data_IF_261674697828
#
_entry.id   IF_261674697828
#
_cell.length_a   1.000
_cell.length_b   1.000
_cell.length_c   1.000
_cell.angle_alpha   90.00
_cell.angle_beta   90.00
_cell.angle_gamma   90.00
#
_symmetry.space_group_name_H-M   'P 1'
#
loop_
_entity.id
_entity.type
_entity.pdbx_description
1 polymer ?
#
# COMPACT_ATOMS: atom_id res chain seq x y z
N UNK A 1 -35.38 12.44 0.00
CA UNK A 1 -33.82 11.73 0.33
C UNK A 1 -32.99 12.19 -0.58
N UNK A 2 -31.99 13.43 -1.39
CA UNK A 2 -31.12 13.47 -2.34
C UNK A 2 -30.09 12.85 -2.23
N UNK A 3 -29.73 11.44 -3.14
CA UNK A 3 -28.15 10.83 -2.83
C UNK A 3 -27.37 12.25 -3.22
N UNK A 4 -26.56 12.56 -2.61
CA UNK A 4 -25.73 13.08 -2.97
C UNK A 4 -24.09 12.17 -3.68
N UNK A 5 -24.04 12.02 -4.75
CA UNK A 5 -23.20 11.50 -5.72
C UNK A 5 -21.88 12.12 -5.04
N UNK A 6 -20.89 10.89 -4.53
CA UNK A 6 -19.57 11.29 -4.15
C UNK A 6 -18.86 11.35 -5.44
N UNK A 7 -18.65 12.55 -5.93
CA UNK A 7 -17.41 13.04 -6.89
C UNK A 7 -16.41 12.24 -6.62
N UNK A 8 -16.24 11.37 -7.70
CA UNK A 8 -14.93 10.93 -8.45
C UNK A 8 -14.08 12.05 -8.50
N UNK A 9 -13.27 12.21 -7.78
CA UNK A 9 -11.84 12.76 -7.98
C UNK A 9 -11.73 12.42 -9.19
N UNK A 10 -11.85 13.91 -10.30
CA UNK A 10 -10.91 13.90 -11.40
C UNK A 10 -9.47 13.72 -11.23
N UNK A 11 -9.13 12.73 -12.19
CA UNK A 11 -7.47 12.30 -11.78
C UNK A 11 -6.68 13.45 -12.09
N UNK A 12 -6.98 14.23 -13.13
CA UNK A 12 -6.48 15.19 -13.88
C UNK A 12 -6.64 16.63 -12.94
N UNK A 13 -7.34 16.77 -11.76
CA UNK A 13 -7.14 17.73 -10.74
C UNK A 13 -6.37 17.29 -9.77
N UNK A 14 -5.92 16.15 -9.75
CA UNK A 14 -5.00 15.86 -8.53
C UNK A 14 -3.35 15.36 -8.55
N UNK A 15 -3.39 15.79 -10.31
CA UNK A 15 -2.22 15.29 -10.75
C UNK A 15 -0.86 16.71 -10.09
N UNK A 16 0.22 16.14 -10.26
CA UNK A 16 1.12 16.94 -9.66
C UNK A 16 2.38 16.58 -10.83
N UNK A 17 3.18 17.80 -11.10
CA UNK A 17 4.17 18.02 -12.65
C UNK A 17 5.30 16.52 -11.56
N UNK A 18 6.17 16.33 -12.58
CA UNK A 18 7.28 15.74 -12.48
C UNK A 18 8.66 15.82 -11.55
N UNK A 19 8.65 17.12 -11.69
CA UNK A 19 9.76 17.99 -10.92
C UNK A 19 8.71 17.86 -9.10
N UNK A 20 7.84 18.43 -9.41
CA UNK A 20 7.86 18.41 -7.97
C UNK A 20 7.23 17.20 -7.26
N UNK A 21 7.02 15.89 -7.80
CA UNK A 21 7.36 14.66 -7.51
C UNK A 21 9.06 13.99 -7.13
N UNK A 22 9.87 14.62 -7.82
CA UNK A 22 11.03 14.36 -8.01
C UNK A 22 11.48 14.98 -6.68
N UNK A 23 10.99 16.08 -6.13
CA UNK A 23 11.11 16.77 -4.72
C UNK A 23 10.82 16.12 -3.62
N UNK A 24 9.25 15.87 -3.81
CA UNK A 24 8.63 14.96 -2.64
C UNK A 24 9.60 13.82 -2.38
N UNK A 25 9.90 13.23 -3.56
CA UNK A 25 10.93 11.56 -3.26
C UNK A 25 12.17 11.77 -2.80
N UNK A 26 13.03 13.03 -3.20
CA UNK A 26 14.02 13.41 -2.00
C UNK A 26 14.05 13.62 -0.63
N UNK A 27 13.32 14.36 -0.65
CA UNK A 27 12.26 14.60 1.09
C UNK A 27 12.03 13.41 1.41
N UNK A 28 11.34 12.47 0.53
CA UNK A 28 11.28 11.41 2.01
C UNK A 28 12.27 10.46 1.74
N UNK A 29 13.62 10.28 0.71
CA UNK A 29 14.86 9.21 1.26
C UNK A 29 15.50 10.28 2.17
N UNK A 30 15.55 11.66 2.54
CA UNK A 30 16.42 12.31 3.20
C UNK A 30 16.07 12.41 4.62
N UNK A 31 14.78 12.36 4.67
CA UNK A 31 13.92 11.86 6.03
C UNK A 31 14.42 10.59 6.54
N UNK A 32 14.34 9.76 5.98
CA UNK A 32 14.66 7.99 6.20
C UNK A 32 15.60 7.88 6.60
N UNK A 33 16.75 8.67 5.92
CA UNK A 33 17.99 8.46 6.15
C UNK A 33 18.61 9.36 7.55
N UNK A 34 17.49 9.55 8.11
CA UNK A 34 17.82 9.67 9.69
C UNK A 34 17.85 8.83 10.66
N UNK A 35 16.73 7.46 9.78
CA UNK A 35 17.07 6.22 10.79
C UNK A 35 18.05 5.83 10.92
N UNK A 36 19.01 4.98 11.72
CA UNK A 36 20.22 4.27 11.93
C UNK A 36 20.12 3.67 11.06
N UNK A 37 19.40 2.77 11.07
CA UNK A 37 19.12 1.44 10.14
C UNK A 37 19.42 1.63 8.65
N UNK A 38 18.84 2.57 8.15
CA UNK A 38 18.57 3.41 6.72
C UNK A 38 19.93 3.90 6.41
N UNK A 39 20.44 4.84 7.22
CA UNK A 39 21.98 5.57 7.00
C UNK A 39 23.08 4.59 7.02
N UNK A 40 22.78 3.38 7.81
CA UNK A 40 24.21 2.86 7.43
C UNK A 40 23.94 1.71 6.49
N UNK A 41 22.36 1.39 5.62
CA UNK A 41 22.04 0.77 4.53
C UNK A 41 21.05 1.67 3.53
N UNK A 42 21.46 2.84 2.66
CA UNK A 42 20.33 3.76 2.32
C UNK A 42 19.91 2.78 1.05
N UNK A 43 20.80 2.06 0.57
CA UNK A 43 19.76 0.90 -1.00
C UNK A 43 18.55 0.48 -0.12
N UNK A 44 18.66 0.19 1.50
CA UNK A 44 17.49 -0.52 1.61
C UNK A 44 16.39 -0.07 1.90
N UNK A 45 16.06 1.79 1.84
CA UNK A 45 15.00 2.54 1.92
C UNK A 45 13.67 2.01 0.49
N UNK A 46 12.72 1.45 1.37
CA UNK A 46 11.90 1.34 0.43
C UNK A 46 11.03 2.68 -0.57
N UNK A 47 11.49 2.42 -1.62
CA UNK A 47 11.07 3.62 -2.90
C UNK A 47 9.75 3.70 -3.55
N UNK A 48 9.35 2.36 -3.86
CA UNK A 48 8.08 2.29 -4.47
C UNK A 48 7.56 0.93 -4.09
N UNK A 49 6.46 1.08 -3.97
CA UNK A 49 5.50 -0.78 -4.36
C UNK A 49 5.05 -0.77 -5.77
N UNK A 50 5.13 -1.81 -6.07
CA UNK A 50 4.47 -2.17 -7.75
C UNK A 50 3.46 -3.13 -6.98
N UNK A 51 1.98 -2.79 -7.73
CA UNK A 51 0.87 -3.95 -7.55
C UNK A 51 0.55 -3.48 -9.14
N UNK A 52 0.16 -5.10 -9.87
CA UNK A 52 0.18 -4.59 -11.01
C UNK A 52 -1.38 -5.06 -11.41
N UNK A 53 -1.71 -4.09 -12.73
CA UNK A 53 -3.57 -4.53 -12.79
C UNK A 53 -4.14 -5.96 -12.17
N UNK A 54 -3.88 -6.59 -13.13
CA UNK A 54 -4.31 -8.48 -12.49
C UNK A 54 -4.01 -8.67 -10.91
N UNK A 55 -3.42 -7.95 -10.37
CA UNK A 55 -3.12 -8.27 -9.04
C UNK A 55 -4.61 -7.83 -8.24
N UNK A 56 -4.65 -6.23 -8.75
CA UNK A 56 -5.50 -5.32 -8.16
C UNK A 56 -7.40 -5.97 -8.69
N UNK A 57 -6.87 -6.49 -9.90
CA UNK A 57 -8.57 -7.50 -10.15
C UNK A 57 -8.40 -8.69 -9.42
N UNK A 58 -7.44 -9.59 -9.62
CA UNK A 58 -7.66 -10.40 -8.34
C UNK A 58 -7.82 -10.40 -6.85
N UNK A 59 -7.54 -9.43 -6.64
CA UNK A 59 -7.76 -8.85 -4.76
C UNK A 59 -9.63 -8.69 -5.24
N UNK A 60 -9.83 -7.77 -6.32
CA UNK A 60 -11.20 -7.42 -6.57
C UNK A 60 -12.14 -8.38 -6.32
N UNK A 61 -11.55 -9.73 -7.16
CA UNK A 61 -12.53 -10.65 -7.31
C UNK A 61 -12.73 -11.74 -6.22
N UNK A 62 -11.50 -11.58 -5.30
CA UNK A 62 -11.73 -12.30 -4.10
C UNK A 62 -12.44 -11.71 -3.07
N UNK A 63 -12.27 -10.20 -2.78
CA UNK A 63 -12.99 -9.75 -1.75
C UNK A 63 -14.63 -9.51 -2.08
N UNK A 64 -15.28 -9.72 -3.84
CA UNK A 64 -16.49 -9.79 -3.97
C UNK A 64 -17.60 -11.29 -4.03
N UNK A 65 -16.34 -11.86 -3.82
CA UNK A 65 -17.28 -13.13 -2.70
C UNK A 65 -17.48 -13.47 -1.73
N UNK A 66 -16.76 -12.46 -0.87
CA UNK A 66 -17.09 -12.40 1.05
C UNK A 66 -17.89 -11.09 1.40
N UNK A 67 -17.88 -10.04 0.77
CA UNK A 67 -18.37 -8.79 0.58
C UNK A 67 -19.08 -8.33 -0.15
N UNK A 68 -20.58 -9.42 -0.91
CA UNK A 68 -21.11 -9.25 -2.00
C UNK A 68 -22.23 -8.10 -1.84
N UNK A 69 -22.28 -7.69 -0.85
CA UNK A 69 -23.34 -6.50 -0.67
C UNK A 69 -22.79 -4.96 -0.36
N UNK A 70 -21.64 -5.20 -0.43
CA UNK A 70 -20.74 -3.80 -0.09
C UNK A 70 -20.02 -3.39 -1.66
N UNK A 71 -19.82 -2.44 -1.49
CA UNK A 71 -19.35 -1.90 -2.55
C UNK A 71 -17.33 -1.41 -2.38
N UNK A 72 -16.98 -2.58 -3.42
CA UNK A 72 -15.49 -2.33 -2.84
C UNK A 72 -14.79 -1.01 -3.94
N UNK A 73 -14.08 -0.23 -3.12
CA UNK A 73 -13.75 1.39 -3.83
C UNK A 73 -12.48 1.32 -3.90
N UNK A 74 -11.58 0.85 -3.36
CA UNK A 74 -10.24 1.10 -3.84
C UNK A 74 -9.35 0.06 -2.92
N UNK A 75 -7.74 0.59 -2.40
CA UNK A 75 -6.88 -0.40 -1.83
C UNK A 75 -6.13 0.38 -0.91
N UNK A 76 -5.78 0.27 0.23
CA UNK A 76 -4.89 0.85 1.57
C UNK A 76 -4.01 -0.20 1.59
N UNK A 77 -2.60 0.79 1.73
CA UNK A 77 -1.03 0.43 1.61
C UNK A 77 -0.77 0.77 3.10
N UNK A 78 -0.68 -0.23 4.47
CA UNK A 78 -0.12 -0.51 5.54
C UNK A 78 1.39 -0.67 5.40
N UNK A 79 2.46 0.26 6.16
CA UNK A 79 3.81 0.15 6.24
C UNK A 79 3.88 -0.82 7.52
N UNK A 80 4.56 -1.99 7.70
CA UNK A 80 4.92 -3.03 8.35
C UNK A 80 6.22 -3.39 8.71
N UNK A 81 6.43 -4.76 9.91
CA UNK A 81 8.07 -4.75 9.84
C UNK A 81 7.92 -5.86 10.08
N UNK A 82 8.47 -7.36 9.32
CA UNK A 82 8.51 -8.69 9.63
C UNK A 82 9.53 -8.94 10.57
N UNK A 83 9.55 -10.58 10.96
CA UNK A 83 10.39 -10.98 11.32
C UNK A 83 9.62 -11.44 12.90
N UNK A 84 7.98 -11.62 13.34
CA UNK A 84 7.43 -11.72 14.35
C UNK A 84 7.66 -12.91 15.15
N UNK A 85 8.84 -13.64 14.31
CA UNK A 85 9.60 -14.99 15.02
C UNK A 85 10.93 -15.06 15.35
N UNK A 86 11.44 -14.46 15.04
CA UNK A 86 12.99 -13.91 15.20
C UNK A 86 13.82 -13.24 16.34
N UNK A 87 14.51 -14.19 16.85
CA UNK A 87 15.08 -13.40 17.67
C UNK A 87 16.33 -12.14 17.61
N UNK A 88 16.21 -11.87 16.51
CA UNK A 88 17.20 -10.62 15.94
C UNK A 88 16.00 -9.35 15.72
N UNK A 89 16.50 -8.49 16.19
CA UNK A 89 15.93 -7.05 15.67
C UNK A 89 16.09 -6.48 14.55
N UNK A 90 14.40 -6.32 13.55
CA UNK A 90 14.38 -5.79 12.58
C UNK A 90 15.21 -5.19 11.79
N UNK A 91 15.48 -5.26 10.62
CA UNK A 91 15.97 -4.49 9.80
C UNK A 91 15.38 -3.92 8.64
N UNK A 92 15.77 -2.61 8.49
CA UNK A 92 15.11 -1.90 6.87
C UNK A 92 14.46 -2.72 5.66
N UNK A 93 15.25 -4.24 5.54
CA UNK A 93 15.18 -5.37 4.70
C UNK A 93 14.12 -5.95 5.09
N UNK A 94 13.83 -5.70 6.35
CA UNK A 94 12.48 -6.32 7.19
C UNK A 94 10.86 -5.56 6.76
N UNK A 95 11.13 -4.28 6.14
CA UNK A 95 9.41 -3.25 5.77
C UNK A 95 8.95 -4.20 4.99
N UNK A 96 7.48 -3.94 5.27
CA UNK A 96 6.38 -4.44 4.44
C UNK A 96 5.11 -3.64 4.09
N UNK A 97 5.12 -3.96 2.95
CA UNK A 97 3.45 -3.04 2.22
C UNK A 97 2.76 -3.67 1.91
N UNK A 98 1.85 -3.17 3.26
CA UNK A 98 0.59 -4.62 3.53
C UNK A 98 -0.67 -4.08 3.03
N UNK A 99 -1.45 -5.25 1.78
CA UNK A 99 -2.41 -3.76 1.24
C UNK A 99 -3.54 -4.01 1.09
N UNK A 100 -4.51 -3.89 1.61
CA UNK A 100 -5.97 -4.15 2.28
C UNK A 100 -7.31 -3.86 1.06
N UNK A 101 -7.56 -4.56 0.81
CA UNK A 101 -8.82 -3.74 0.04
C UNK A 101 -10.05 -2.88 0.98
N UNK A 102 -10.68 -2.10 0.67
CA UNK A 102 -11.40 -0.65 1.13
C UNK A 102 -12.26 -1.02 0.41
N UNK A 103 -13.67 -1.02 1.92
CA UNK A 103 -15.09 -1.10 1.30
C UNK A 103 -15.99 0.55 1.26
N UNK A 104 -16.81 0.34 0.65
CA UNK A 104 -18.97 1.33 1.51
C UNK A 104 -19.15 0.53 1.86
N UNK A 105 -19.48 0.52 3.45
CA UNK A 105 -20.76 -0.03 3.98
C UNK A 105 -21.96 -0.02 3.87
N UNK A 106 -21.85 1.59 3.95
CA UNK A 106 -23.06 2.74 4.20
C UNK A 106 -22.69 3.92 3.45
N UNK A 107 -23.36 4.43 2.79
CA UNK A 107 -23.09 5.76 2.03
C UNK A 107 -22.84 6.91 3.43
N UNK A 108 -23.16 6.73 4.43
CA UNK A 108 -22.88 7.72 5.59
C UNK A 108 -21.65 7.56 6.25
N UNK A 109 -21.42 5.99 6.19
CA UNK A 109 -20.57 5.68 7.08
C UNK A 109 -18.93 5.60 6.61
N UNK A 110 -17.61 5.67 7.29
CA UNK A 110 -16.47 5.76 7.18
C UNK A 110 -16.22 4.70 6.00
N UNK A 111 -15.24 4.63 5.28
CA UNK A 111 -14.30 3.67 4.23
C UNK A 111 -13.83 3.05 5.22
N UNK A 112 -14.40 1.35 4.94
CA UNK A 112 -13.44 0.12 6.12
C UNK A 112 -13.01 -0.06 5.15
N UNK A 113 -11.79 -1.34 6.29
CA UNK A 113 -10.62 -2.29 5.32
C UNK A 113 -11.69 -3.50 5.61
N UNK A 114 -11.17 -4.20 4.35
CA UNK A 114 -11.74 -5.30 3.90
C UNK A 114 -10.90 -6.22 4.51
N UNK A 115 -10.93 -6.51 6.22
CA UNK A 115 -10.34 -7.45 6.92
C UNK A 115 -10.93 -8.38 7.32
N UNK A 116 -11.18 -9.79 6.93
CA UNK A 116 -12.02 -11.05 7.29
C UNK A 116 -12.07 -10.93 9.13
N UNK A 117 -12.72 -10.90 9.46
CA UNK A 117 -12.88 -11.61 11.17
C UNK A 117 -13.57 -12.13 11.60
N UNK A 118 -14.89 -12.68 10.41
CA UNK A 118 -15.45 -13.98 10.41
C UNK A 118 -16.37 -13.46 9.67
N UNK A 119 -16.85 -13.72 8.40
CA UNK A 119 -17.94 -13.60 7.48
C UNK A 119 -19.35 -14.71 7.57
N UNK A 120 -19.41 -15.89 8.72
CA UNK A 120 -20.26 -16.41 9.17
C UNK A 120 -19.54 -17.88 9.44
N UNK A 121 -18.51 -18.18 9.42
CA UNK A 121 -17.50 -19.08 10.21
C UNK A 121 -15.90 -19.01 10.16
N UNK A 122 -15.42 -18.21 9.26
CA UNK A 122 -13.48 -18.01 9.19
C UNK A 122 -12.57 -18.53 10.92
N UNK A 123 -11.47 -19.04 10.28
CA UNK A 123 -10.84 -19.81 11.40
C UNK A 123 -9.71 -19.49 10.51
N UNK A 124 -8.44 -19.99 11.37
CA UNK A 124 -7.97 -18.92 12.68
C UNK A 124 -6.42 -18.05 12.21
N UNK A 125 -6.32 -17.97 11.10
CA UNK A 125 -5.36 -17.09 9.84
C UNK A 125 -5.93 -16.24 8.96
N UNK A 126 -7.39 -15.75 9.59
CA UNK A 126 -7.35 -14.78 8.49
C UNK A 126 -6.83 -13.86 8.02
N UNK A 127 -6.53 -13.11 6.98
CA UNK A 127 -6.18 -12.05 6.48
C UNK A 127 -6.65 -11.31 5.08
N UNK A 128 -6.90 -10.64 4.46
CA UNK A 128 -6.92 -10.02 3.29
C UNK A 128 -5.90 -9.12 3.17
N UNK A 129 -4.99 -9.19 4.13
CA UNK A 129 -3.77 -8.04 4.20
C UNK A 129 -2.49 -9.05 3.65
N UNK A 130 -2.48 -8.99 2.39
CA UNK A 130 -1.68 -9.10 1.08
C UNK A 130 -0.18 -8.30 1.07
N UNK A 131 0.61 -8.98 1.85
CA UNK A 131 2.01 -8.55 1.58
C UNK A 131 2.47 -8.33 0.30
N UNK A 132 2.45 -7.48 -0.81
CA UNK A 132 2.77 -6.83 -2.14
C UNK A 132 4.65 -6.87 -1.96
N UNK A 133 5.35 -6.92 -1.13
CA UNK A 133 6.72 -6.68 -0.59
C UNK A 133 7.43 -7.64 -1.78
N UNK A 134 7.70 -7.17 -2.53
CA UNK A 134 9.37 -6.92 -3.11
C UNK A 134 9.49 -5.48 -2.75
N UNK A 135 10.64 -5.38 -1.87
CA UNK A 135 10.64 -3.51 -1.25
C UNK A 135 11.61 -3.07 -2.52
N UNK A 136 11.60 -3.80 -3.89
CA UNK A 136 12.37 -3.32 -4.80
C UNK A 136 13.54 -3.41 -5.50
N UNK A 137 14.00 -5.27 -4.99
CA UNK A 137 15.34 -5.43 -5.44
C UNK A 137 15.20 -6.22 -6.87
N UNK A 138 14.20 -6.10 -7.60
CA UNK A 138 13.90 -7.28 -9.02
C UNK A 138 13.36 -6.50 -10.15
N UNK A 139 12.34 -5.39 -9.62
CA UNK A 139 11.81 -4.51 -10.82
C UNK A 139 11.39 -3.08 -10.17
N UNK A 140 12.81 -2.61 -9.64
CA UNK A 140 12.55 -1.08 -9.63
C UNK A 140 12.97 -0.75 -10.82
N UNK A 141 12.58 0.19 -12.25
CA UNK A 141 13.09 1.00 -13.11
C UNK A 141 13.77 1.77 -12.81
N UNK A 142 14.84 1.08 -12.58
CA UNK A 142 15.99 2.21 -12.31
C UNK A 142 16.59 3.38 -13.62
N UNK A 143 15.93 3.50 -14.91
CA UNK A 143 16.01 3.98 -15.98
C UNK A 143 14.31 5.19 -15.50
N UNK A 144 13.32 4.98 -14.63
CA UNK A 144 12.31 5.95 -14.32
C UNK A 144 12.88 7.14 -13.85
N UNK A 145 12.01 8.24 -14.33
CA UNK A 145 12.81 9.33 -14.04
C UNK A 145 12.14 9.59 -12.67
N UNK A 146 11.39 9.17 -11.86
CA UNK A 146 10.95 9.05 -10.42
C UNK A 146 12.31 8.68 -9.27
N UNK A 147 13.43 7.09 -10.22
CA UNK A 147 14.09 6.91 -9.63
C UNK A 147 15.20 7.97 -9.14
N UNK A 148 15.08 8.92 -8.46
CA UNK A 148 16.00 9.90 -7.54
C UNK A 148 16.92 9.08 -6.61
N UNK A 149 18.48 9.51 -7.30
CA UNK A 149 19.53 8.81 -6.68
C UNK A 149 19.95 9.37 -4.95
N UNK A 150 20.24 8.38 -4.11
CA UNK A 150 20.58 8.85 -2.89
C UNK A 150 21.61 9.28 -2.74
N UNK A 151 21.44 10.64 -2.52
CA UNK A 151 22.92 11.42 -2.04
C UNK A 151 23.52 11.81 -0.68
#
# INVERSE_FOLDING_TARGET
MTHKTEHKKDPSKTTISLELAKIRIDRWLNAMLQIPGFKKNPDSIPRAIYISFDDIDALKKECEQYYSKDTLVGIRVYFGIAGETMPVSATPDDMRGLVVPVLKVHPSAPHTDAVHKDASNPNPNDTNVYDFTSPCPQYCDKQSELFVPIS
#
